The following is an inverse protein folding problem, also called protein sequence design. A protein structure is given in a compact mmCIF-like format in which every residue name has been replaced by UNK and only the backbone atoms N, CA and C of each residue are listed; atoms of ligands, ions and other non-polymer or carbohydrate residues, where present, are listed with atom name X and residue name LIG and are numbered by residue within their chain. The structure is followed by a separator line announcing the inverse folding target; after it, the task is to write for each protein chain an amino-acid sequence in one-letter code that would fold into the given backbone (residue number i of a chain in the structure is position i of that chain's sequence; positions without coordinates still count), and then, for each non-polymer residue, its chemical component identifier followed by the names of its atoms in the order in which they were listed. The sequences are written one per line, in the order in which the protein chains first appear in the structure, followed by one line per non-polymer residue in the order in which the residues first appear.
data_IF_140891201179
#
_entry.id   IF_140891201179
#
_cell.length_a   1.000
_cell.length_b   1.000
_cell.length_c   1.000
_cell.angle_alpha   90.00
_cell.angle_beta   90.00
_cell.angle_gamma   90.00
#
_symmetry.space_group_name_H-M   'P 1'
#
loop_
_entity.id
_entity.type
_entity.pdbx_description
1 polymer ?
#
# COMPACT_ATOMS: atom_id res chain seq x y z
N UNK A 1 14.81 -22.41 31.67
CA UNK A 1 14.35 -22.60 30.60
C UNK A 1 13.86 -21.01 29.84
N UNK A 2 13.75 -20.71 28.75
CA UNK A 2 13.16 -20.07 27.77
C UNK A 2 12.08 -20.11 27.28
N UNK A 3 10.97 -19.31 27.86
CA UNK A 3 9.80 -19.48 27.71
C UNK A 3 8.85 -18.94 26.13
N UNK A 4 9.83 -18.73 25.01
CA UNK A 4 9.74 -18.46 23.91
C UNK A 4 8.21 -18.59 23.28
N UNK A 5 7.26 -19.72 23.32
CA UNK A 5 6.07 -20.10 23.08
C UNK A 5 5.01 -19.23 23.97
N UNK A 6 4.51 -18.15 23.22
CA UNK A 6 2.99 -17.68 23.67
C UNK A 6 2.06 -18.28 24.72
N UNK A 7 1.73 -19.45 24.27
CA UNK A 7 0.59 -20.53 24.23
C UNK A 7 0.92 -21.12 25.69
N UNK A 8 2.44 -21.13 26.42
CA UNK A 8 3.25 -22.03 27.41
C UNK A 8 3.20 -21.03 28.42
N UNK A 9 3.15 -19.46 28.00
CA UNK A 9 2.98 -18.59 28.93
C UNK A 9 1.70 -18.21 29.49
N UNK A 10 0.66 -18.45 28.70
CA UNK A 10 -0.61 -17.84 28.82
C UNK A 10 -1.22 -19.68 29.73
N UNK A 11 -0.80 -20.48 29.23
CA UNK A 11 -0.45 -21.88 30.12
C UNK A 11 -0.37 -21.36 32.09
N UNK A 12 0.89 -20.68 32.00
CA UNK A 12 1.60 -20.57 33.21
C UNK A 12 1.06 -19.64 33.90
N UNK A 13 -0.17 -18.23 33.29
CA UNK A 13 -0.90 -17.35 33.77
C UNK A 13 -2.63 -17.93 34.39
N UNK A 14 -2.61 -18.29 33.54
CA UNK A 14 -4.27 -19.32 34.25
C UNK A 14 -4.01 -20.21 35.17
N UNK A 15 -2.48 -21.18 34.83
CA UNK A 15 -2.39 -22.03 36.72
C UNK A 15 -2.00 -21.31 37.56
N UNK A 16 -1.76 -19.95 37.83
CA UNK A 16 -0.97 -18.89 38.77
C UNK A 16 0.15 -19.16 38.86
N UNK A 17 1.45 -19.83 38.08
CA UNK A 17 2.29 -20.05 38.38
C UNK A 17 3.56 -18.73 37.77
N UNK A 18 4.35 -18.09 39.00
CA UNK A 18 4.80 -17.24 38.56
C UNK A 18 5.88 -17.46 37.67
N UNK A 19 6.61 -16.15 37.08
CA UNK A 19 7.46 -16.41 36.18
C UNK A 19 8.42 -15.28 35.65
N UNK A 20 9.47 -15.34 35.31
CA UNK A 20 10.12 -14.27 34.87
C UNK A 20 11.23 -14.78 33.53
N UNK A 21 10.91 -13.95 32.03
CA UNK A 21 11.20 -13.73 30.81
C UNK A 21 11.73 -13.01 30.46
N UNK A 22 13.19 -13.26 30.11
CA UNK A 22 13.70 -11.95 29.76
C UNK A 22 13.84 -12.48 27.95
N UNK A 23 13.18 -11.31 27.16
CA UNK A 23 12.76 -9.93 27.40
C UNK A 23 11.54 -9.48 28.14
N UNK A 24 11.31 -9.21 28.97
CA UNK A 24 10.21 -8.13 29.15
C UNK A 24 8.86 -9.23 29.91
N UNK A 25 8.69 -10.01 30.17
CA UNK A 25 7.47 -10.57 30.62
C UNK A 25 7.49 -11.29 32.08
N UNK A 26 6.97 -10.48 32.79
CA UNK A 26 7.03 -11.08 34.30
C UNK A 26 5.69 -10.94 34.81
N UNK A 27 5.62 -12.66 35.32
CA UNK A 27 4.34 -12.30 36.01
C UNK A 27 4.57 -13.22 37.24
N UNK A 28 4.10 -12.55 38.37
CA UNK A 28 4.63 -12.24 40.05
C UNK A 28 2.89 -12.14 40.54
N UNK A 29 2.41 -13.41 40.69
CA UNK A 29 0.73 -12.46 40.84
C UNK A 29 0.92 -12.46 42.78
N UNK A 30 1.78 -13.03 43.26
CA UNK A 30 2.27 -12.38 45.00
C UNK A 30 2.49 -11.45 44.89
N UNK A 31 3.10 -10.58 44.20
CA UNK A 31 3.22 -9.18 44.31
C UNK A 31 2.66 -8.41 43.37
N UNK A 32 1.10 -8.86 42.95
CA UNK A 32 0.28 -7.87 41.56
C UNK A 32 0.72 -7.44 41.09
N UNK A 33 1.78 -8.03 40.29
CA UNK A 33 3.04 -7.72 39.01
C UNK A 33 2.84 -8.56 37.88
N UNK A 34 2.18 -8.02 36.47
CA UNK A 34 2.01 -8.45 35.58
C UNK A 34 2.66 -7.51 34.46
N UNK A 35 4.06 -8.04 34.40
CA UNK A 35 4.58 -7.29 32.95
C UNK A 35 4.31 -8.08 31.53
N UNK A 36 3.57 -7.35 30.77
CA UNK A 36 3.64 -8.69 29.64
C UNK A 36 4.13 -7.35 28.25
N UNK A 37 5.28 -7.83 27.82
CA UNK A 37 6.06 -6.75 26.60
C UNK A 37 4.91 -7.86 25.52
N UNK A 38 4.21 -6.54 25.16
CA UNK A 38 3.09 -7.13 23.98
C UNK A 38 4.51 -6.83 22.61
N UNK A 39 4.90 -7.72 22.66
CA UNK A 39 5.67 -7.90 21.25
C UNK A 39 4.78 -7.52 20.07
N UNK A 40 4.80 -6.18 19.50
CA UNK A 40 4.92 -5.72 18.51
C UNK A 40 5.31 -6.44 17.27
N UNK A 41 5.41 -7.64 16.64
CA UNK A 41 5.62 -8.04 15.89
C UNK A 41 6.97 -6.76 15.24
N UNK A 42 8.01 -6.48 15.81
CA UNK A 42 8.82 -5.70 14.84
C UNK A 42 8.38 -6.38 13.03
N UNK A 43 7.17 -5.81 12.16
CA UNK A 43 7.51 -6.48 10.53
C UNK A 43 8.61 -5.47 10.38
N UNK A 44 9.75 -6.56 9.66
CA UNK A 44 10.60 -6.06 8.89
C UNK A 44 10.49 -4.88 8.18
N UNK A 45 11.00 -3.87 8.60
CA UNK A 45 10.71 -2.74 7.74
C UNK A 45 10.92 -2.73 6.26
N UNK A 46 9.55 -2.98 5.73
CA UNK A 46 9.64 -3.41 4.08
C UNK A 46 10.26 -2.50 3.55
N UNK A 47 11.24 -2.13 2.65
CA UNK A 47 12.42 -1.19 1.79
C UNK A 47 11.21 -0.75 0.67
N UNK A 48 9.85 -1.14 0.64
CA UNK A 48 8.95 -0.76 -0.40
C UNK A 48 7.79 -0.85 -0.18
N UNK A 49 7.00 -0.03 -0.14
CA UNK A 49 5.39 -0.28 0.20
C UNK A 49 4.53 -1.55 -0.93
N UNK A 50 3.75 -2.23 -0.35
CA UNK A 50 3.16 -3.47 -1.37
C UNK A 50 1.90 -2.62 -2.31
N UNK A 51 1.42 -2.86 -3.12
CA UNK A 51 0.81 -2.42 -4.14
C UNK A 51 -0.65 -1.39 -4.07
N UNK A 52 -1.32 -2.24 -2.92
CA UNK A 52 -2.32 -1.81 -1.97
C UNK A 52 -2.13 -0.69 -0.93
N UNK A 53 -0.87 -0.98 -0.24
CA UNK A 53 -0.38 -0.09 0.40
C UNK A 53 -0.18 1.33 -0.36
N UNK A 54 0.52 1.13 -1.15
CA UNK A 54 0.64 2.71 -2.02
C UNK A 54 -0.95 2.82 -2.45
N UNK A 55 -1.59 2.30 -3.16
CA UNK A 55 -3.23 2.83 -3.49
C UNK A 55 -4.03 3.52 -2.29
N UNK A 56 -3.50 3.02 -1.30
CA UNK A 56 -4.18 3.64 0.11
C UNK A 56 -3.14 5.17 0.70
N UNK A 57 -1.93 4.92 0.45
CA UNK A 57 -1.58 6.16 0.39
C UNK A 57 -1.68 7.12 -0.45
N UNK A 58 -2.04 6.94 -1.77
CA UNK A 58 -2.11 7.50 -2.99
C UNK A 58 -3.49 8.77 -2.23
N UNK A 59 -4.39 7.86 -2.34
CA UNK A 59 -6.11 7.72 -1.86
C UNK A 59 -6.13 9.05 -0.48
N UNK A 60 -5.38 8.69 0.19
CA UNK A 60 -4.74 9.97 1.69
C UNK A 60 -4.18 10.98 1.31
N UNK A 61 -3.30 10.75 0.36
CA UNK A 61 -2.59 12.14 -0.46
C UNK A 61 -3.16 13.06 -0.91
N UNK A 62 -4.66 12.92 -1.54
CA UNK A 62 -5.46 14.05 -2.06
C UNK A 62 -6.23 14.76 -1.04
N UNK A 63 -6.70 13.65 0.09
CA UNK A 63 -7.49 14.09 1.26
C UNK A 63 -7.05 15.42 1.58
N UNK A 64 -7.98 16.42 2.42
CA UNK A 64 -7.55 17.40 3.45
C UNK A 64 -6.54 16.91 4.27
N UNK A 65 -5.78 18.02 5.43
CA UNK A 65 -4.94 17.45 5.87
C UNK A 65 -5.71 17.56 7.37
N UNK A 66 -6.68 17.97 7.44
CA UNK A 66 -7.34 17.96 8.73
C UNK A 66 -8.51 16.60 8.68
N UNK A 67 -8.21 16.17 7.63
CA UNK A 67 -9.50 15.31 7.57
C UNK A 67 -9.17 13.40 8.15
N UNK A 68 -9.81 12.86 8.58
CA UNK A 68 -9.85 11.66 8.80
C UNK A 68 -10.80 10.86 8.50
N UNK A 69 -10.47 9.65 8.12
CA UNK A 69 -11.66 8.65 6.74
C UNK A 69 -11.67 7.74 7.43
N UNK A 70 -12.67 6.90 7.54
CA UNK A 70 -13.09 5.13 8.19
C UNK A 70 -12.09 4.51 7.20
N UNK A 71 -11.40 3.17 7.18
CA UNK A 71 -10.49 2.32 6.88
C UNK A 71 -11.70 1.29 6.28
N UNK A 72 -12.93 1.33 6.32
CA UNK A 72 -13.79 1.06 5.25
C UNK A 72 -14.33 1.58 4.38
N UNK A 73 -14.51 2.86 4.38
CA UNK A 73 -14.81 3.83 3.40
C UNK A 73 -13.07 3.81 2.42
N UNK A 74 -12.16 3.65 2.65
CA UNK A 74 -11.28 4.14 2.10
C UNK A 74 -10.86 2.70 1.12
N UNK A 75 -11.26 1.21 1.97
CA UNK A 75 -11.41 -0.02 1.36
C UNK A 75 -12.42 0.08 0.40
N UNK A 76 -13.73 0.17 0.25
CA UNK A 76 -15.21 0.37 -0.57
C UNK A 76 -14.64 1.26 -1.54
N UNK A 77 -13.97 2.27 -1.60
CA UNK A 77 -13.64 3.24 -2.53
C UNK A 77 -12.41 2.52 -3.50
N UNK A 78 -11.37 1.63 -2.99
CA UNK A 78 -10.28 1.22 -3.65
C UNK A 78 -10.61 0.10 -4.22
N UNK A 79 -11.57 -0.66 -4.10
CA UNK A 79 -12.14 -1.77 -4.11
C UNK A 79 -11.33 -3.17 -3.20
N UNK A 80 -10.90 -2.46 -2.14
CA UNK A 80 -10.05 -3.29 -1.58
C UNK A 80 -10.56 -4.29 -0.53
N UNK A 81 -9.84 -5.67 -0.36
CA UNK A 81 -10.38 -6.88 0.79
C UNK A 81 -10.18 -5.98 2.30
N UNK A 82 -11.04 -6.30 2.97
CA UNK A 82 -10.48 -6.32 4.77
C UNK A 82 -9.25 -6.69 4.88
N UNK A 83 -8.69 -7.81 4.63
CA UNK A 83 -7.42 -8.15 4.49
C UNK A 83 -6.65 -7.46 4.32
N UNK A 84 -6.30 -6.92 2.64
CA UNK A 84 -6.01 -5.90 2.41
C UNK A 84 -5.65 -4.32 2.48
N UNK A 85 -7.19 -3.80 2.77
CA UNK A 85 -6.69 -2.35 3.63
C UNK A 85 -6.12 -2.42 5.53
N UNK A 86 -6.45 -3.53 5.85
CA UNK A 86 -5.51 -4.17 7.31
C UNK A 86 -4.04 -4.35 7.44
N UNK A 87 -3.64 -4.16 5.86
CA UNK A 87 -2.22 -4.87 6.15
C UNK A 87 -1.94 -3.26 5.38
N UNK A 88 -2.11 -2.59 4.63
CA UNK A 88 -1.90 -2.17 3.89
C UNK A 88 -1.98 -0.38 5.25
N UNK A 89 -2.79 -0.48 6.11
CA UNK A 89 -2.63 0.90 6.92
C UNK A 89 -1.70 0.17 8.10
N UNK A 90 -1.43 -1.03 8.26
CA UNK A 90 -0.60 -1.56 9.43
C UNK A 90 0.94 -1.37 8.89
N UNK A 91 0.85 -1.14 7.52
CA UNK A 91 2.41 -0.88 6.59
C UNK A 91 2.66 0.63 7.04
N UNK A 92 1.60 1.47 6.50
CA UNK A 92 1.56 2.79 6.67
C UNK A 92 1.89 3.40 7.86
N UNK A 93 0.92 2.89 8.92
CA UNK A 93 1.25 3.02 10.55
C UNK A 93 2.75 2.70 11.09
N UNK A 94 3.45 1.90 10.38
CA UNK A 94 4.85 0.86 10.61
C UNK A 94 5.97 2.82 10.16
N UNK A 95 5.58 2.64 9.33
CA UNK A 95 6.24 3.89 8.62
C UNK A 95 5.70 5.16 8.92
N UNK A 96 5.07 5.44 10.06
CA UNK A 96 4.93 6.74 10.85
C UNK A 96 4.39 7.48 9.77
N UNK A 97 3.96 7.47 8.95
CA UNK A 97 3.00 8.13 7.98
C UNK A 97 1.83 8.48 8.01
N UNK A 98 0.63 7.44 9.13
CA UNK A 98 -0.31 7.29 9.06
C UNK A 98 -0.60 6.84 10.85
N UNK A 99 -1.73 7.57 11.87
CA UNK A 99 -2.57 6.78 12.64
C UNK A 99 -3.84 6.08 12.83
N UNK A 100 -3.80 5.39 13.74
CA UNK A 100 -5.48 4.52 13.12
C UNK A 100 -5.63 4.94 14.51
N UNK A 101 -7.33 5.40 14.34
CA UNK A 101 -8.07 6.13 15.91
C UNK A 101 -9.09 4.83 16.10
N UNK A 102 -9.82 4.38 17.26
CA UNK A 102 -10.73 4.03 17.00
C UNK A 102 -11.83 5.32 17.07
N UNK A 103 -13.35 4.58 15.93
CA UNK A 103 -14.27 5.67 15.87
C UNK A 103 -15.71 4.58 16.10
N UNK A 104 -15.63 4.33 17.32
CA UNK A 104 -16.96 3.71 17.59
C UNK A 104 -16.55 2.32 17.85
N UNK A 105 -17.06 1.68 16.66
CA UNK A 105 -17.05 -0.23 16.44
C UNK A 105 -15.83 0.10 14.75
N UNK A 106 -15.57 0.99 14.47
CA UNK A 106 -14.91 1.23 13.19
C UNK A 106 -13.43 1.85 13.86
N UNK A 107 -12.75 1.94 12.31
CA UNK A 107 -11.03 2.20 12.91
C UNK A 107 -11.03 3.65 11.62
N UNK A 108 -10.59 4.50 12.22
CA UNK A 108 -10.69 5.96 11.02
C UNK A 108 -8.96 5.88 11.32
N UNK A 109 -8.22 6.60 10.05
CA UNK A 109 -7.41 6.61 9.21
C UNK A 109 -6.64 7.86 9.74
N UNK A 110 -6.19 8.78 9.99
CA UNK A 110 -5.33 10.11 9.89
C UNK A 110 -4.16 10.33 9.51
N UNK A 111 -3.42 11.12 8.52
CA UNK A 111 -1.95 11.54 8.02
C UNK A 111 -1.74 12.24 9.49
N UNK A 112 -0.37 11.75 9.42
CA UNK A 112 0.47 12.56 10.13
C UNK A 112 0.88 13.64 9.83
N UNK A 113 1.45 14.12 8.70
CA UNK A 113 1.56 14.93 8.17
C UNK A 113 0.93 16.01 7.27
N UNK A 114 1.40 17.25 6.99
CA UNK A 114 1.15 17.81 5.57
C UNK A 114 1.27 17.28 4.70
N UNK A 115 0.51 17.78 3.45
CA UNK A 115 0.52 16.99 2.28
C UNK A 115 1.62 16.64 1.67
N UNK A 116 2.71 17.97 1.60
CA UNK A 116 3.85 17.84 1.42
C UNK A 116 4.99 16.91 2.02
N UNK A 117 5.13 16.96 2.99
CA UNK A 117 5.53 16.35 4.39
C UNK A 117 5.75 14.70 3.97
N UNK A 118 4.16 14.23 4.14
CA UNK A 118 3.63 13.36 3.72
C UNK A 118 4.18 12.24 2.56
N UNK A 119 4.29 12.98 1.34
CA UNK A 119 4.84 12.88 0.17
C UNK A 119 6.47 12.58 0.42
N UNK A 120 6.86 13.81 0.91
CA UNK A 120 8.65 13.72 1.08
C UNK A 120 8.93 12.59 1.71
N UNK A 121 8.30 12.23 3.05
CA UNK A 121 8.52 11.13 4.03
C UNK A 121 8.70 9.60 3.29
N UNK A 122 7.70 9.78 2.66
CA UNK A 122 6.80 8.10 1.83
C UNK A 122 7.68 7.96 0.26
N UNK A 123 8.20 9.34 -0.15
CA UNK A 123 8.60 8.93 -1.85
C UNK A 123 9.76 7.87 -1.98
N UNK A 124 10.60 7.67 -0.99
CA UNK A 124 11.79 6.45 -0.86
C UNK A 124 11.31 5.08 -0.79
N UNK A 125 9.89 4.60 -0.31
CA UNK A 125 9.38 3.62 -0.45
C UNK A 125 8.57 3.26 -1.49
N UNK A 126 7.98 4.40 -2.16
CA UNK A 126 7.11 3.98 -3.90
C UNK A 126 7.83 2.80 -4.80
N UNK A 127 6.98 2.14 -5.21
CA UNK A 127 7.46 1.55 -6.36
C UNK A 127 6.55 1.82 -7.42
N UNK A 128 7.31 1.82 -8.78
CA UNK A 128 6.70 2.02 -9.93
C UNK A 128 5.88 0.33 -10.20
N UNK A 129 4.60 1.18 -10.51
CA UNK A 129 3.18 0.23 -10.88
C UNK A 129 3.30 -0.60 -12.30
N UNK A 130 4.39 0.15 -13.13
CA UNK A 130 4.84 -0.83 -14.38
C UNK A 130 5.42 -1.37 -14.49
N UNK A 131 4.89 -2.82 -15.03
CA UNK A 131 5.11 -4.12 -14.93
C UNK A 131 6.29 -4.18 -16.47
N UNK A 132 5.26 -3.82 -17.22
CA UNK A 132 6.32 -4.01 -18.93
C UNK A 132 5.73 -3.00 -19.65
N UNK A 133 6.23 -2.27 -20.63
CA UNK A 133 5.98 -1.43 -21.87
C UNK A 133 6.46 -2.03 -22.94
N UNK A 134 5.08 -2.10 -23.72
CA UNK A 134 5.11 -2.49 -25.44
C UNK A 134 4.15 -1.29 -26.09
N UNK A 135 4.67 -1.18 -27.27
CA UNK A 135 4.00 -0.32 -28.54
C UNK A 135 3.68 -1.37 -29.26
N UNK A 136 2.56 -0.97 -29.50
CA UNK A 136 1.54 -1.80 -30.39
C UNK A 136 0.98 -1.24 -31.67
N UNK A 137 0.21 -0.87 -32.53
CA UNK A 137 -0.40 -0.80 -33.72
C UNK A 137 -1.36 -0.20 -33.01
N UNK A 138 -1.90 0.89 -33.29
CA UNK A 138 -3.99 1.81 -32.42
C UNK A 138 -4.61 0.71 -32.38
N UNK A 139 -4.60 0.58 -34.07
CA UNK A 139 -5.97 -0.22 -34.63
C UNK A 139 -6.09 -1.53 -33.67
N UNK A 140 -5.07 -1.86 -33.20
CA UNK A 140 -5.10 -3.32 -32.45
C UNK A 140 -5.70 -2.69 -30.65
N UNK A 141 -6.09 -1.40 -30.76
CA UNK A 141 -6.29 -1.15 -29.03
C UNK A 141 -8.15 -0.92 -29.02
N UNK A 142 -8.92 -2.19 -28.89
CA UNK A 142 -9.72 -2.46 -28.85
C UNK A 142 -10.34 -2.72 -27.95
N UNK A 143 -9.35 -2.66 -26.66
CA UNK A 143 -9.57 -2.87 -25.24
C UNK A 143 -9.80 -1.31 -24.09
N UNK A 144 -10.12 -1.74 -22.91
CA UNK A 144 -10.68 -0.61 -21.79
C UNK A 144 -9.07 -0.44 -21.21
N UNK A 145 -8.76 1.15 -21.44
CA UNK A 145 -7.41 1.20 -21.23
C UNK A 145 -7.30 2.78 -20.51
N UNK A 146 -6.38 3.51 -19.66
CA UNK A 146 -6.65 4.51 -19.24
C UNK A 146 -5.37 5.21 -19.71
N UNK A 147 -5.46 6.92 -19.73
CA UNK A 147 -4.34 7.54 -20.03
C UNK A 147 -3.41 7.39 -19.17
N UNK A 148 -2.23 7.37 -19.55
CA UNK A 148 -0.92 6.88 -18.94
C UNK A 148 0.74 7.97 -19.23
N UNK A 149 1.33 7.38 -18.33
CA UNK A 149 2.70 8.27 -18.50
C UNK A 149 2.71 9.91 -19.08
N UNK A 150 3.14 10.40 -19.74
CA UNK A 150 3.38 11.71 -20.25
C UNK A 150 1.98 12.30 -21.20
N UNK A 151 1.28 11.45 -21.30
CA UNK A 151 0.09 11.08 -21.72
C UNK A 151 -0.75 11.79 -21.04
N UNK A 152 -1.17 11.18 -19.74
CA UNK A 152 -1.82 11.51 -18.63
C UNK A 152 -1.38 12.60 -18.12
N UNK A 153 0.10 13.02 -18.28
CA UNK A 153 0.47 14.08 -17.68
C UNK A 153 -0.03 15.50 -18.22
N UNK A 154 0.42 15.11 -19.24
CA UNK A 154 -0.04 16.71 -20.18
C UNK A 154 -1.77 16.72 -19.96
N UNK A 155 -1.90 15.92 -20.15
CA UNK A 155 -4.13 16.04 -19.80
C UNK A 155 -3.79 17.03 -18.47
N UNK A 156 -3.25 16.88 -17.64
CA UNK A 156 -3.60 17.81 -15.95
C UNK A 156 -2.53 18.91 -16.16
N UNK A 157 -1.71 19.12 -16.94
CA UNK A 157 -0.78 20.36 -16.91
C UNK A 157 -0.60 20.89 -18.52
N UNK A 158 0.63 22.14 -18.50
CA UNK A 158 0.81 22.58 -19.70
C UNK A 158 1.83 21.93 -20.49
N UNK A 159 2.26 20.45 -20.40
CA UNK A 159 3.11 19.92 -20.74
C UNK A 159 2.58 19.56 -22.05
N UNK A 160 3.38 19.35 -23.49
CA UNK A 160 3.21 19.09 -24.52
C UNK A 160 2.99 17.83 -24.52
N UNK A 161 1.47 17.12 -24.99
CA UNK A 161 1.94 15.45 -25.11
C UNK A 161 2.80 14.82 -25.48
N UNK A 162 3.05 13.24 -25.26
CA UNK A 162 4.44 12.75 -26.13
C UNK A 162 4.07 12.69 -27.07
N UNK A 163 4.95 12.12 -28.36
CA UNK A 163 5.15 11.84 -29.54
C UNK A 163 4.15 10.29 -29.94
N UNK A 164 4.53 9.45 -29.16
CA UNK A 164 3.17 8.05 -28.95
C UNK A 164 2.87 8.61 -27.96
N UNK A 165 0.95 7.77 -28.31
CA UNK A 165 0.12 7.74 -26.89
C UNK A 165 0.54 6.67 -26.07
N UNK A 166 0.59 7.03 -24.87
CA UNK A 166 0.76 6.38 -23.67
C UNK A 166 -0.39 5.88 -22.81
N UNK A 167 -0.81 4.68 -22.28
CA UNK A 167 -1.78 4.31 -22.33
C UNK A 167 -1.58 2.73 -21.18
N UNK A 168 -2.03 3.13 -20.00
CA UNK A 168 -2.06 2.20 -19.39
C UNK A 168 -3.64 0.78 -18.99
N UNK A 169 -2.92 -0.77 -18.99
CA UNK A 169 -3.94 -1.55 -18.89
C UNK A 169 -3.77 -2.67 -17.88
N UNK A 170 -4.91 -3.51 -16.92
CA UNK A 170 -4.86 -3.96 -15.98
C UNK A 170 -4.14 -5.57 -16.23
N UNK A 171 -2.99 -5.66 -15.46
CA UNK A 171 -2.18 -6.76 -16.42
C UNK A 171 -2.69 -8.31 -16.06
N UNK A 172 -3.98 -8.34 -15.43
CA UNK A 172 -5.08 -9.42 -15.83
C UNK A 172 -6.10 -9.75 -17.21
N UNK A 173 -6.04 -8.55 -17.97
CA UNK A 173 -6.82 -8.28 -19.36
C UNK A 173 -6.28 -9.79 -20.23
N UNK A 174 -6.73 -10.72 -20.57
CA UNK A 174 -6.32 -11.74 -21.21
C UNK A 174 -5.98 -11.06 -22.73
N UNK A 175 -6.25 -9.35 -23.53
CA UNK A 175 -5.91 -8.95 -24.41
C UNK A 175 -4.13 -9.04 -24.52
N UNK A 176 -3.45 -8.78 -23.44
CA UNK A 176 -2.27 -8.27 -23.36
C UNK A 176 -1.24 -9.54 -23.81
N UNK A 177 -1.72 -10.36 -23.76
CA UNK A 177 -0.73 -11.78 -24.50
C UNK A 177 -1.66 -11.86 -26.00
N UNK A 178 -2.63 -11.63 -26.58
CA UNK A 178 -2.41 -11.32 -28.20
C UNK A 178 -2.11 -10.60 -28.50
N UNK A 179 -1.80 -8.83 -28.10
CA UNK A 179 -1.29 -7.49 -28.90
C UNK A 179 -0.05 -8.24 -30.13
N UNK A 180 0.46 -7.70 -31.14
CA UNK A 180 1.24 -7.92 -31.84
C UNK A 180 1.94 -6.36 -31.49
N UNK A 181 3.79 -6.98 -31.13
CA UNK A 181 4.67 -5.66 -30.55
C UNK A 181 5.32 -5.28 -31.67
N UNK A 182 5.17 -4.04 -32.06
CA UNK A 182 5.53 -3.07 -33.15
C UNK A 182 7.09 -2.43 -32.61
N UNK A 183 8.03 -2.55 -33.39
CA UNK A 183 9.19 -1.51 -33.20
C UNK A 183 8.60 0.22 -33.54
N UNK A 184 8.63 0.55 -32.43
CA UNK A 184 7.98 2.05 -32.35
C UNK A 184 9.15 3.52 -33.63
N UNK A 185 10.35 2.48 -33.62
CA UNK A 185 11.22 3.29 -34.72
C UNK A 185 10.69 3.07 -35.94
N UNK A 186 10.35 1.80 -36.24
CA UNK A 186 10.02 1.76 -37.72
C UNK A 186 8.42 2.21 -38.56
N UNK A 187 7.64 2.24 -37.77
CA UNK A 187 6.57 2.58 -37.13
C UNK A 187 6.30 4.29 -37.41
N UNK A 188 5.11 4.69 -37.96
CA UNK A 188 4.33 6.33 -37.86
C UNK A 188 4.02 6.15 -36.23
N UNK A 189 4.41 7.27 -35.37
CA UNK A 189 3.99 7.80 -33.95
C UNK A 189 2.64 7.38 -33.84
N UNK A 190 1.90 7.98 -35.08
CA UNK A 190 0.21 8.45 -35.14
C UNK A 190 -0.19 6.82 -34.92
N UNK A 191 0.08 6.19 -35.53
CA UNK A 191 -0.53 4.66 -35.85
C UNK A 191 0.19 3.79 -34.45
N UNK A 192 1.22 4.44 -33.14
CA UNK A 192 1.55 3.73 -32.52
C UNK A 192 0.66 4.03 -31.01
N UNK A 193 0.70 3.27 -29.98
CA UNK A 193 0.23 3.24 -29.02
C UNK A 193 1.09 2.25 -27.81
N UNK A 194 1.43 2.99 -26.94
CA UNK A 194 2.51 2.85 -25.88
C UNK A 194 1.45 2.28 -24.79
N UNK A 195 1.71 0.87 -24.45
CA UNK A 195 0.61 0.08 -23.67
C UNK A 195 2.10 0.62 -22.18
N UNK A 196 1.55 0.20 -21.13
CA UNK A 196 2.02 0.05 -19.58
C UNK A 196 1.15 -0.74 -18.43
#
# INVERSE_FOLDING_TARGET
VALNNVSMRNALVKSGVPFVNLPGNVFLPFMGIVLQDVYRKQLVKADKMMPATQMVFLELLYMSDEESVLKSEVANKLNLTKTSITRATAQLEEMGLIQQMKSGTEIAIKRNYSRKEYYENAKGYLINPVQKEITIMRCEAAFESFSAGETALSQESELNPPRIEERAIYKGEEVVDQLEIVDARSEDPDDCLKIQ
#
